data_IF_751386347617
#
_entry.id   IF_751386347617
#
_cell.length_a   1.000
_cell.length_b   1.000
_cell.length_c   1.000
_cell.angle_alpha   90.00
_cell.angle_beta   90.00
_cell.angle_gamma   90.00
#
_symmetry.space_group_name_H-M   'P 1'
#
loop_
_entity.id
_entity.type
_entity.pdbx_description
1 polymer ?
#
# COMPACT_ATOMS: atom_id res chain seq x y z
N UNK A 1 -65.76 17.41 -22.97
CA UNK A 1 -65.92 16.15 -22.35
C UNK A 1 -64.32 14.85 -23.21
N UNK A 2 -64.34 14.98 -24.33
CA UNK A 2 -62.79 14.83 -24.97
C UNK A 2 -61.43 14.65 -24.61
N UNK A 3 -61.47 15.75 -24.19
CA UNK A 3 -59.77 15.97 -23.30
C UNK A 3 -59.74 15.16 -22.28
N UNK A 4 -60.58 15.21 -21.23
CA UNK A 4 -60.45 14.15 -20.30
C UNK A 4 -60.52 13.25 -20.25
N UNK A 5 -61.03 12.32 -21.88
CA UNK A 5 -61.03 11.10 -22.29
C UNK A 5 -59.98 10.62 -22.85
N UNK A 6 -59.27 11.56 -23.71
CA UNK A 6 -57.72 11.33 -24.16
C UNK A 6 -56.56 11.55 -22.64
N UNK A 7 -56.37 12.26 -21.93
CA UNK A 7 -55.77 12.07 -20.65
C UNK A 7 -55.73 10.81 -19.78
N UNK A 8 -56.78 10.37 -19.90
CA UNK A 8 -57.00 9.18 -19.43
C UNK A 8 -56.41 7.66 -19.57
N UNK A 9 -56.65 7.82 -21.27
CA UNK A 9 -55.80 7.06 -22.24
C UNK A 9 -54.80 6.83 -22.42
N UNK A 10 -54.05 8.21 -22.11
CA UNK A 10 -52.39 8.25 -22.56
C UNK A 10 -52.10 7.99 -20.87
N UNK A 11 -52.57 7.96 -20.04
CA UNK A 11 -52.40 7.53 -18.49
C UNK A 11 -52.22 5.98 -18.40
N UNK A 12 -53.42 5.42 -18.69
CA UNK A 12 -53.15 3.76 -18.93
C UNK A 12 -52.26 3.25 -20.01
N UNK A 13 -52.24 3.82 -21.15
CA UNK A 13 -50.98 3.35 -21.87
C UNK A 13 -49.76 3.50 -20.98
N UNK A 14 -49.80 4.29 -20.36
CA UNK A 14 -48.07 4.59 -19.87
C UNK A 14 -48.13 3.83 -18.32
N UNK A 15 -49.09 3.50 -18.23
CA UNK A 15 -48.92 2.93 -16.60
C UNK A 15 -48.32 1.19 -17.10
N UNK A 16 -49.25 1.10 -18.54
CA UNK A 16 -49.45 -0.28 -18.91
C UNK A 16 -47.91 -1.29 -19.69
N UNK A 17 -47.03 0.15 -19.86
CA UNK A 17 -46.19 0.15 -20.52
C UNK A 17 -45.15 -0.20 -19.49
N UNK A 18 -45.09 0.50 -17.86
CA UNK A 18 -44.17 0.27 -16.84
C UNK A 18 -44.73 -0.68 -16.28
N UNK A 19 -45.52 -1.32 -16.03
CA UNK A 19 -45.68 -2.99 -15.36
C UNK A 19 -45.19 -4.02 -16.19
N UNK A 20 -45.46 -3.83 -17.98
CA UNK A 20 -44.59 -4.62 -18.62
C UNK A 20 -43.06 -4.82 -18.72
N UNK A 21 -42.58 -3.62 -18.65
CA UNK A 21 -41.04 -3.16 -18.33
C UNK A 21 -40.37 -3.92 -17.31
N UNK A 22 -41.63 -3.76 -15.78
CA UNK A 22 -41.03 -4.27 -14.73
C UNK A 22 -41.15 -6.17 -14.99
N UNK A 23 -42.53 -6.49 -15.61
CA UNK A 23 -42.49 -8.21 -15.45
C UNK A 23 -41.34 -8.41 -16.59
N UNK A 24 -40.45 -7.86 -17.81
CA UNK A 24 -39.77 -8.50 -18.42
C UNK A 24 -38.66 -8.29 -17.91
N UNK A 25 -37.93 -7.45 -16.94
CA UNK A 25 -37.09 -7.24 -16.16
C UNK A 25 -36.79 -8.35 -14.96
N UNK A 26 -37.86 -8.42 -14.43
CA UNK A 26 -38.12 -9.73 -13.52
C UNK A 26 -37.88 -11.01 -14.26
N UNK A 27 -38.64 -11.29 -15.12
CA UNK A 27 -38.69 -12.47 -16.11
C UNK A 27 -36.91 -13.13 -16.80
N UNK A 28 -36.20 -12.33 -16.68
CA UNK A 28 -35.23 -11.86 -17.37
C UNK A 28 -34.05 -11.95 -16.67
N UNK A 29 -34.34 -11.89 -14.75
CA UNK A 29 -33.29 -12.30 -13.76
C UNK A 29 -33.40 -14.01 -13.39
N UNK A 30 -34.09 -14.67 -13.88
CA UNK A 30 -34.17 -15.98 -13.21
C UNK A 30 -32.95 -17.09 -13.85
N UNK A 31 -32.33 -16.67 -14.90
CA UNK A 31 -31.09 -17.32 -15.91
C UNK A 31 -29.82 -16.79 -16.02
N UNK A 32 -28.98 -15.50 -14.94
CA UNK A 32 -28.38 -15.68 -14.92
C UNK A 32 -27.47 -15.56 -13.64
N UNK A 33 -26.70 -17.29 -13.40
CA UNK A 33 -25.43 -17.15 -12.82
C UNK A 33 -25.28 -17.01 -10.99
N UNK A 34 -25.54 -17.90 -10.04
CA UNK A 34 -24.80 -17.91 -8.88
C UNK A 34 -22.91 -17.58 -9.48
N UNK A 35 -22.85 -16.03 -9.21
CA UNK A 35 -21.60 -15.63 -9.19
C UNK A 35 -21.09 -15.71 -7.51
N UNK A 36 -21.03 -16.72 -6.81
CA UNK A 36 -20.58 -16.27 -5.14
C UNK A 36 -19.53 -15.41 -5.64
N UNK A 37 -19.65 -14.38 -5.95
CA UNK A 37 -18.21 -13.21 -4.97
C UNK A 37 -18.71 -13.38 -3.66
N UNK A 38 -17.59 -14.09 -2.96
CA UNK A 38 -17.23 -14.31 -2.33
C UNK A 38 -15.71 -13.10 -2.18
N UNK A 39 -16.11 -12.03 -1.35
CA UNK A 39 -14.66 -10.98 -1.65
C UNK A 39 -13.38 -11.88 -1.15
N UNK A 40 -12.68 -12.14 -2.07
CA UNK A 40 -10.90 -13.18 -1.42
C UNK A 40 -10.78 -11.85 -0.68
N UNK A 41 -10.55 -11.49 -0.01
CA UNK A 41 -9.76 -11.13 0.80
C UNK A 41 -8.66 -10.99 0.11
N UNK A 42 -7.93 -10.53 -0.65
CA UNK A 42 -6.40 -10.88 -1.44
C UNK A 42 -5.81 -11.00 -0.35
N UNK A 43 -4.67 -12.29 0.48
CA UNK A 43 -3.75 -11.95 1.07
C UNK A 43 -2.89 -11.14 1.01
N UNK A 44 -2.36 -10.28 1.91
CA UNK A 44 -1.45 -9.43 1.18
C UNK A 44 0.15 -10.10 1.45
N UNK A 45 1.12 -9.94 0.69
CA UNK A 45 2.37 -10.74 0.57
C UNK A 45 3.61 -9.91 1.56
N UNK A 46 3.19 -10.21 2.72
CA UNK A 46 3.80 -9.70 4.15
C UNK A 46 5.53 -10.08 4.14
N UNK A 47 5.93 -10.98 2.92
CA UNK A 47 7.20 -11.23 3.25
C UNK A 47 7.73 -10.49 2.20
N UNK A 48 6.97 -10.08 1.01
CA UNK A 48 7.89 -9.20 -0.03
C UNK A 48 7.87 -7.68 0.71
N UNK A 49 6.61 -7.43 1.48
CA UNK A 49 6.64 -6.06 2.16
C UNK A 49 7.73 -5.90 2.84
N UNK A 50 8.20 -6.78 3.87
CA UNK A 50 9.17 -6.98 4.84
C UNK A 50 10.63 -6.70 4.10
N UNK A 51 10.38 -7.59 3.13
CA UNK A 51 12.29 -7.24 2.29
C UNK A 51 12.15 -6.21 1.73
N UNK A 52 10.71 -5.56 0.98
CA UNK A 52 11.01 -3.82 0.69
C UNK A 52 11.46 -3.03 1.70
N UNK A 53 10.67 -3.11 3.08
CA UNK A 53 11.13 -2.26 4.21
C UNK A 53 12.44 -2.22 4.34
N UNK A 54 13.46 -3.61 4.63
CA UNK A 54 14.66 -3.90 4.62
C UNK A 54 15.43 -2.89 3.64
N UNK A 55 14.94 -3.06 2.58
CA UNK A 55 15.59 -2.23 1.13
C UNK A 55 15.05 -0.82 1.51
N UNK A 56 14.61 -0.22 2.08
CA UNK A 56 14.40 1.41 2.57
C UNK A 56 15.75 1.77 3.06
N UNK A 57 15.36 0.79 4.66
CA UNK A 57 16.69 1.19 4.97
C UNK A 57 18.02 1.52 4.39
N UNK A 58 18.72 -0.17 3.59
CA UNK A 58 19.60 0.14 2.36
C UNK A 58 19.86 1.61 1.95
N UNK A 59 18.81 1.79 1.52
CA UNK A 59 18.32 2.73 0.69
C UNK A 59 18.68 4.43 1.62
N UNK A 60 18.77 4.10 2.65
CA UNK A 60 18.77 5.41 3.91
C UNK A 60 20.43 5.37 4.15
N UNK A 61 21.18 4.23 4.13
CA UNK A 61 22.85 4.22 4.27
C UNK A 61 23.60 5.64 4.08
N UNK A 62 23.81 6.09 4.94
CA UNK A 62 25.01 7.33 4.53
C UNK A 62 27.22 6.49 5.12
N UNK A 63 27.46 7.12 4.19
CA UNK A 63 28.87 7.04 4.47
C UNK A 63 29.61 6.24 3.31
N UNK A 64 30.67 5.40 3.80
CA UNK A 64 31.17 4.36 2.86
C UNK A 64 30.12 2.78 2.86
N UNK A 65 29.19 2.36 1.63
CA UNK A 65 28.52 1.85 1.23
C UNK A 65 29.03 0.40 1.17
N UNK A 66 28.55 -0.69 1.47
CA UNK A 66 29.31 -2.30 1.56
C UNK A 66 29.34 -2.82 0.13
N UNK A 67 30.31 -3.31 -0.79
CA UNK A 67 29.96 -4.06 -1.93
C UNK A 67 29.18 -5.08 -1.69
N UNK A 68 28.06 -5.11 -1.35
CA UNK A 68 27.16 -6.11 -1.00
C UNK A 68 26.11 -5.28 -1.18
N UNK A 69 26.17 -3.85 -0.96
CA UNK A 69 24.99 -3.07 -1.38
C UNK A 69 23.91 -3.63 -2.35
N UNK A 70 22.73 -3.63 -1.98
CA UNK A 70 21.57 -3.92 -3.48
C UNK A 70 20.76 -3.01 -4.05
N UNK A 71 20.83 -1.66 -3.26
CA UNK A 71 20.99 -0.54 -4.00
C UNK A 71 21.55 0.39 -4.56
N UNK A 72 21.56 -0.03 -6.32
CA UNK A 72 22.73 0.35 -7.25
C UNK A 72 22.72 1.89 -7.33
N UNK A 73 21.56 2.56 -7.01
CA UNK A 73 21.22 3.91 -6.98
C UNK A 73 22.04 4.88 -6.15
N UNK A 74 21.82 4.55 -5.07
CA UNK A 74 22.70 4.79 -4.07
C UNK A 74 24.79 4.70 -3.75
N UNK A 75 25.44 5.88 -3.70
CA UNK A 75 27.08 5.71 -3.50
C UNK A 75 27.21 6.22 -2.27
N UNK A 76 28.84 6.05 -1.85
CA UNK A 76 29.34 6.61 -0.66
C UNK A 76 28.77 8.49 -1.00
N UNK A 77 28.84 8.24 0.53
CA UNK A 77 28.00 10.12 0.79
C UNK A 77 28.79 10.14 2.24
N UNK A 78 28.63 11.69 2.38
CA UNK A 78 29.16 11.85 4.04
C UNK A 78 29.92 11.40 4.49
N UNK A 79 31.38 11.55 3.67
CA UNK A 79 32.56 11.13 4.21
C UNK A 79 33.71 11.96 4.92
N UNK A 80 33.25 13.55 5.64
CA UNK A 80 33.63 14.04 5.74
C UNK A 80 33.20 14.95 7.00
N UNK A 81 31.91 13.81 7.44
CA UNK A 81 31.09 14.06 8.85
C UNK A 81 31.98 13.85 9.80
N UNK A 82 31.64 15.14 10.77
CA UNK A 82 32.52 15.12 11.91
C UNK A 82 33.85 15.36 11.99
N UNK A 83 34.51 15.94 10.97
CA UNK A 83 35.99 16.81 10.64
C UNK A 83 36.16 18.17 11.35
N UNK A 84 35.06 18.78 11.20
CA UNK A 84 34.92 20.10 11.83
C UNK A 84 35.41 19.93 13.46
N UNK A 85 35.20 18.76 13.98
CA UNK A 85 35.20 18.57 15.54
C UNK A 85 36.31 17.22 15.96
N UNK A 86 37.12 17.34 14.66
CA UNK A 86 38.01 16.30 14.74
C UNK A 86 37.50 14.94 14.85
N UNK A 87 36.20 14.10 14.94
CA UNK A 87 35.66 12.99 15.06
C UNK A 87 35.60 12.32 13.93
N UNK A 88 35.83 11.31 13.87
CA UNK A 88 34.71 10.18 12.55
C UNK A 88 33.19 10.02 13.10
N UNK A 89 32.48 10.52 12.07
CA UNK A 89 31.12 10.79 12.12
C UNK A 89 30.32 10.43 10.53
N UNK A 90 30.91 9.56 10.21
CA UNK A 90 31.00 8.88 8.85
C UNK A 90 30.30 7.82 9.35
N UNK A 91 28.67 7.06 8.32
CA UNK A 91 28.23 5.95 8.60
C UNK A 91 26.52 6.39 8.89
N UNK A 92 25.76 5.88 9.44
CA UNK A 92 24.09 5.71 10.02
C UNK A 92 22.86 5.62 8.81
N UNK A 93 22.09 6.39 9.17
CA UNK A 93 20.95 6.48 8.11
C UNK A 93 20.69 8.08 7.97
N UNK A 94 20.06 8.48 7.06
CA UNK A 94 19.61 9.49 6.27
C UNK A 94 17.86 9.58 7.32
N UNK A 95 17.41 10.91 7.33
CA UNK A 95 16.50 10.39 8.48
C UNK A 95 15.64 10.31 7.88
N UNK A 96 15.61 11.16 6.95
CA UNK A 96 14.07 11.53 5.95
C UNK A 96 14.03 11.54 4.37
N UNK A 97 13.76 12.25 3.80
CA UNK A 97 14.38 12.78 2.08
C UNK A 97 15.33 13.84 1.84
N UNK A 98 15.42 14.33 2.67
CA UNK A 98 17.41 14.85 3.42
C UNK A 98 18.49 14.32 3.27
N UNK A 99 19.42 15.08 4.10
CA UNK A 99 20.83 14.07 3.96
C UNK A 99 21.25 14.42 5.73
N UNK A 100 20.45 15.11 6.54
CA UNK A 100 20.69 15.33 8.04
C UNK A 100 20.44 14.31 8.80
N UNK A 101 21.36 13.97 9.67
CA UNK A 101 21.45 12.24 10.55
C UNK A 101 20.77 12.88 11.84
N UNK A 102 19.66 12.75 11.78
CA UNK A 102 18.75 13.19 13.09
C UNK A 102 18.84 12.29 14.50
N UNK A 103 19.46 12.49 15.40
CA UNK A 103 20.33 10.80 16.63
C UNK A 103 19.08 10.53 16.91
N UNK A 104 17.92 11.42 17.49
CA UNK A 104 16.88 10.43 18.27
C UNK A 104 15.75 10.04 17.25
N UNK A 105 15.49 10.44 16.16
CA UNK A 105 14.68 9.57 15.40
C UNK A 105 15.48 8.42 14.70
N UNK A 106 16.69 8.54 14.38
CA UNK A 106 17.26 7.43 14.45
C UNK A 106 17.91 6.45 15.35
N UNK A 107 17.82 6.43 17.02
CA UNK A 107 18.13 5.79 17.82
C UNK A 107 16.54 5.15 17.99
N UNK A 108 15.37 5.98 18.09
CA UNK A 108 13.84 5.26 18.05
C UNK A 108 13.45 4.07 17.11
N UNK A 109 14.21 4.76 15.77
CA UNK A 109 14.20 3.55 14.64
C UNK A 109 14.81 2.30 15.14
N UNK A 110 15.79 2.32 15.58
CA UNK A 110 16.82 1.74 16.00
C UNK A 110 16.45 0.48 16.75
N UNK A 111 15.96 1.12 17.82
CA UNK A 111 15.42 0.43 18.98
C UNK A 111 13.39 -0.40 18.63
N UNK A 112 13.14 -0.07 18.02
CA UNK A 112 12.43 -0.62 17.19
C UNK A 112 12.32 -1.80 16.15
N UNK A 113 13.45 -1.33 15.32
CA UNK A 113 14.06 -2.67 14.58
C UNK A 113 15.06 -3.57 15.30
N UNK A 114 14.85 -3.28 16.71
CA UNK A 114 15.90 -4.28 17.24
C UNK A 114 14.98 -5.23 18.27
N UNK A 115 13.73 -4.79 18.29
CA UNK A 115 12.43 -5.50 19.25
C UNK A 115 11.61 -6.14 18.49
N UNK A 116 11.49 -5.84 16.79
CA UNK A 116 10.60 -6.32 16.19
C UNK A 116 11.50 -7.87 15.74
N UNK A 117 13.21 -8.05 15.98
CA UNK A 117 13.80 -9.58 15.81
C UNK A 117 13.35 -9.85 16.86
N UNK A 118 13.52 -9.44 18.09
CA UNK A 118 13.51 -10.19 19.53
C UNK A 118 11.91 -10.59 19.25
N UNK A 119 11.02 -10.08 18.90
CA UNK A 119 9.74 -10.47 19.35
C UNK A 119 9.40 -11.31 18.10
N UNK A 120 9.64 -11.23 16.97
CA UNK A 120 9.44 -11.40 15.54
C UNK A 120 10.09 -12.37 14.44
N UNK A 121 11.40 -12.55 15.33
CA UNK A 121 12.69 -12.67 14.23
C UNK A 121 12.52 -14.32 14.07
N UNK A 122 11.75 -14.81 15.08
CA UNK A 122 11.33 -16.90 14.51
C UNK A 122 10.73 -16.63 12.97
N UNK A 123 10.03 -15.59 13.04
CA UNK A 123 9.09 -15.48 11.60
C UNK A 123 9.57 -15.13 10.31
N UNK A 124 10.79 -14.00 10.91
CA UNK A 124 11.61 -13.07 9.69
C UNK A 124 12.79 -13.80 9.07
N UNK A 125 13.34 -15.41 10.00
CA UNK A 125 14.37 -16.06 9.26
C UNK A 125 14.90 -16.13 7.45
N UNK A 126 14.25 -15.93 6.47
CA UNK A 126 14.01 -15.83 5.36
C UNK A 126 14.61 -14.44 4.69
N UNK A 127 14.44 -13.73 5.70
CA UNK A 127 14.91 -12.11 5.55
C UNK A 127 16.34 -12.20 5.91
N UNK A 128 16.35 -12.22 7.34
CA UNK A 128 17.33 -11.84 8.11
C UNK A 128 18.90 -12.78 7.81
N UNK A 129 18.96 -13.74 6.97
CA UNK A 129 20.32 -14.38 6.33
C UNK A 129 20.84 -13.61 5.60
#
# INVERSE_FOLDING_TARGET
MALVFLRSFTLLLLLSCFFASLFLCNAYYPLRHSHQHRPRFASHNYRDALTKSILFFEGQRSGRLPRSQRVTWRRDSGLSDGSAANVDLVGGYYDAGDNVKFGFPMAFTTTMLSWSVIEFGGLMKGELG
#
